data_IF_962153986153
#
_entry.id   IF_962153986153
#
_cell.length_a   1.000
_cell.length_b   1.000
_cell.length_c   1.000
_cell.angle_alpha   90.00
_cell.angle_beta   90.00
_cell.angle_gamma   90.00
#
_symmetry.space_group_name_H-M   'P 1'
#
loop_
_entity.id
_entity.type
_entity.pdbx_description
1 polymer ?
2 non-polymer ?
3 water ?
#
# COMPACT_ATOMS: atom_id res chain seq x y z
N UNK A 96 -12.62 -13.82 -13.37
CA UNK A 96 -12.93 -13.20 -12.04
C UNK A 96 -11.64 -12.69 -11.42
N UNK A 97 -11.27 -11.46 -11.76
CA UNK A 97 -10.11 -10.79 -11.12
C UNK A 97 -10.45 -10.29 -9.70
N UNK A 98 -10.59 -11.24 -8.79
CA UNK A 98 -10.78 -10.95 -7.37
C UNK A 98 -9.49 -10.44 -6.74
N UNK A 99 -9.60 -9.86 -5.56
CA UNK A 99 -8.40 -9.46 -4.84
C UNK A 99 -7.43 -10.67 -4.70
N UNK A 100 -7.95 -11.81 -4.31
CA UNK A 100 -7.13 -13.03 -4.12
C UNK A 100 -6.43 -13.39 -5.41
N UNK A 101 -7.17 -13.36 -6.53
CA UNK A 101 -6.59 -13.75 -7.81
C UNK A 101 -5.54 -12.76 -8.29
N UNK A 102 -5.77 -11.49 -8.07
CA UNK A 102 -4.75 -10.48 -8.32
C UNK A 102 -3.43 -10.83 -7.62
N UNK A 103 -3.49 -11.11 -6.33
CA UNK A 103 -2.28 -11.45 -5.58
C UNK A 103 -1.61 -12.75 -6.07
N UNK A 104 -2.40 -13.77 -6.40
CA UNK A 104 -1.85 -15.01 -7.00
C UNK A 104 -1.06 -14.74 -8.27
N UNK A 105 -1.59 -13.89 -9.14
CA UNK A 105 -0.90 -13.53 -10.37
C UNK A 105 0.40 -12.80 -10.04
N UNK A 106 0.34 -11.81 -9.15
CA UNK A 106 1.52 -11.07 -8.78
C UNK A 106 2.57 -11.98 -8.16
N UNK A 107 2.17 -12.91 -7.29
CA UNK A 107 3.11 -13.81 -6.60
C UNK A 107 3.81 -14.69 -7.61
N UNK A 108 3.06 -15.29 -8.53
CA UNK A 108 3.68 -16.04 -9.59
C UNK A 108 4.69 -15.20 -10.40
N UNK A 109 4.30 -14.01 -10.86
CA UNK A 109 5.17 -13.25 -11.75
C UNK A 109 6.37 -12.57 -11.13
N UNK A 110 6.35 -12.38 -9.81
CA UNK A 110 7.50 -11.83 -9.10
C UNK A 110 8.68 -12.78 -9.23
N UNK A 111 8.40 -14.08 -9.34
CA UNK A 111 9.45 -15.11 -9.46
C UNK A 111 9.89 -15.39 -10.92
N UNK A 112 9.32 -14.72 -11.92
CA UNK A 112 9.59 -15.07 -13.33
C UNK A 112 10.70 -14.24 -13.97
N UNK A 113 11.55 -14.90 -14.75
CA UNK A 113 12.61 -14.27 -15.50
C UNK A 113 11.99 -13.62 -16.73
N UNK A 114 12.20 -12.32 -16.90
CA UNK A 114 11.52 -11.60 -17.99
C UNK A 114 12.40 -11.39 -19.24
N UNK A 115 13.54 -12.08 -19.28
CA UNK A 115 14.51 -11.93 -20.40
C UNK A 115 13.81 -11.96 -21.77
N UNK A 116 12.89 -12.90 -21.95
CA UNK A 116 12.25 -13.11 -23.26
C UNK A 116 10.77 -12.69 -23.28
N UNK A 117 10.35 -11.91 -22.30
CA UNK A 117 8.96 -11.53 -22.21
C UNK A 117 8.41 -10.97 -23.54
N UNK A 118 7.34 -11.58 -24.04
CA UNK A 118 6.58 -11.05 -25.17
C UNK A 118 5.95 -9.68 -24.89
N UNK A 119 5.84 -8.84 -25.91
CA UNK A 119 5.22 -7.51 -25.78
C UNK A 119 3.83 -7.60 -25.15
N UNK A 120 2.98 -8.51 -25.62
CA UNK A 120 1.63 -8.54 -25.09
C UNK A 120 1.60 -8.92 -23.62
N UNK A 121 2.52 -9.79 -23.20
CA UNK A 121 2.63 -10.13 -21.79
C UNK A 121 3.18 -8.99 -20.96
N UNK A 122 4.12 -8.25 -21.52
CA UNK A 122 4.68 -7.11 -20.85
C UNK A 122 3.60 -6.03 -20.65
N UNK A 123 2.78 -5.81 -21.70
CA UNK A 123 1.69 -4.86 -21.64
C UNK A 123 0.75 -5.24 -20.51
N UNK A 124 0.47 -6.52 -20.36
CA UNK A 124 -0.43 -6.99 -19.31
C UNK A 124 0.20 -6.87 -17.90
N UNK A 125 1.51 -7.10 -17.81
CA UNK A 125 2.24 -6.92 -16.57
C UNK A 125 2.19 -5.44 -16.14
N UNK A 126 2.24 -4.55 -17.10
CA UNK A 126 2.06 -3.13 -16.79
C UNK A 126 0.69 -2.90 -16.15
N UNK A 127 -0.35 -3.50 -16.72
CA UNK A 127 -1.68 -3.37 -16.15
C UNK A 127 -1.77 -3.93 -14.72
N UNK A 128 -1.12 -5.08 -14.51
CA UNK A 128 -1.07 -5.72 -13.23
C UNK A 128 -0.42 -4.85 -12.15
N UNK A 129 0.68 -4.22 -12.53
CA UNK A 129 1.37 -3.32 -11.64
C UNK A 129 0.56 -2.06 -11.33
N UNK A 130 -0.14 -1.54 -12.32
CA UNK A 130 -1.00 -0.36 -12.15
C UNK A 130 -2.16 -0.67 -11.22
N UNK A 131 -2.81 -1.80 -11.45
CA UNK A 131 -3.90 -2.21 -10.59
C UNK A 131 -3.41 -2.44 -9.16
N UNK A 132 -2.28 -3.09 -8.98
CA UNK A 132 -1.83 -3.42 -7.61
C UNK A 132 -1.34 -2.15 -6.86
N UNK A 133 -0.73 -1.23 -7.61
CA UNK A 133 -0.30 0.05 -7.06
C UNK A 133 -1.49 0.73 -6.39
N UNK A 134 -2.64 0.68 -7.05
CA UNK A 134 -3.86 1.28 -6.54
C UNK A 134 -4.46 0.55 -5.34
N UNK A 135 -3.94 -0.61 -4.96
CA UNK A 135 -4.36 -1.27 -3.71
C UNK A 135 -3.61 -0.77 -2.49
N UNK A 136 -2.58 0.06 -2.70
CA UNK A 136 -1.91 0.75 -1.60
C UNK A 136 -2.62 2.08 -1.34
N UNK A 137 -2.70 2.48 -0.07
CA UNK A 137 -3.18 3.80 0.29
C UNK A 137 -2.13 4.80 -0.18
N UNK A 138 -2.57 6.03 -0.45
CA UNK A 138 -1.69 7.12 -0.91
C UNK A 138 -0.50 7.32 0.01
N UNK A 139 -0.74 7.25 1.31
CA UNK A 139 0.32 7.36 2.32
C UNK A 139 1.47 6.34 2.15
N UNK A 140 1.24 5.21 1.46
CA UNK A 140 2.30 4.19 1.27
C UNK A 140 3.20 4.42 0.04
N UNK A 141 2.83 5.37 -0.83
CA UNK A 141 3.60 5.58 -2.06
C UNK A 141 5.04 5.96 -1.82
N UNK A 142 5.29 6.79 -0.82
CA UNK A 142 6.64 7.15 -0.47
C UNK A 142 7.47 5.93 -0.11
N UNK A 143 6.89 5.01 0.65
CA UNK A 143 7.63 3.82 1.11
C UNK A 143 7.94 2.90 -0.08
N UNK A 144 6.96 2.76 -0.97
CA UNK A 144 7.13 1.99 -2.21
C UNK A 144 8.26 2.51 -3.06
N UNK A 145 8.19 3.79 -3.38
CA UNK A 145 9.26 4.46 -4.15
C UNK A 145 10.61 4.31 -3.47
N UNK A 146 10.67 4.52 -2.17
CA UNK A 146 11.94 4.41 -1.43
C UNK A 146 12.52 3.01 -1.54
N UNK A 147 11.66 2.02 -1.39
CA UNK A 147 12.09 0.62 -1.45
C UNK A 147 12.53 0.24 -2.85
N UNK A 148 11.84 0.79 -3.85
CA UNK A 148 12.15 0.56 -5.25
C UNK A 148 13.50 1.18 -5.63
N UNK A 149 13.74 2.43 -5.24
CA UNK A 149 15.03 3.07 -5.47
C UNK A 149 16.19 2.19 -4.92
N UNK A 150 16.04 1.75 -3.69
CA UNK A 150 17.09 1.02 -3.02
C UNK A 150 17.29 -0.37 -3.64
N UNK A 151 16.20 -1.03 -3.99
CA UNK A 151 16.27 -2.36 -4.58
C UNK A 151 17.06 -2.29 -5.88
N UNK A 152 16.84 -1.24 -6.66
CA UNK A 152 17.43 -1.10 -7.98
C UNK A 152 18.79 -0.34 -8.06
N UNK A 153 19.27 0.18 -6.94
CA UNK A 153 20.47 1.02 -6.96
C UNK A 153 20.32 2.30 -7.80
N UNK A 154 19.11 2.83 -7.81
CA UNK A 154 18.83 4.05 -8.57
C UNK A 154 19.30 5.26 -7.83
N UNK A 155 19.92 6.19 -8.54
CA UNK A 155 20.36 7.44 -7.95
C UNK A 155 19.26 8.47 -7.69
N UNK A 156 19.65 9.47 -6.94
CA UNK A 156 18.82 10.58 -6.56
C UNK A 156 18.27 11.24 -7.82
N UNK A 157 19.14 11.37 -8.81
CA UNK A 157 18.79 11.85 -10.14
C UNK A 157 17.51 11.24 -10.71
N UNK A 158 17.22 9.98 -10.40
CA UNK A 158 16.05 9.26 -10.91
C UNK A 158 14.90 9.14 -9.91
N UNK A 159 14.96 9.88 -8.80
CA UNK A 159 13.99 9.71 -7.69
C UNK A 159 12.64 10.30 -7.99
N UNK A 160 12.66 11.53 -8.51
CA UNK A 160 11.45 12.20 -8.91
C UNK A 160 10.70 11.38 -9.95
N UNK A 161 11.45 10.76 -10.84
CA UNK A 161 10.87 10.07 -11.95
C UNK A 161 10.11 8.78 -11.50
N UNK A 162 10.75 7.99 -10.66
CA UNK A 162 10.13 6.77 -10.16
C UNK A 162 8.93 7.11 -9.28
N UNK A 163 9.07 8.12 -8.45
CA UNK A 163 7.92 8.57 -7.65
C UNK A 163 6.75 9.03 -8.55
N UNK A 164 7.06 9.77 -9.60
CA UNK A 164 5.99 10.29 -10.45
C UNK A 164 5.21 9.13 -11.04
N UNK A 165 5.91 8.11 -11.53
CA UNK A 165 5.26 6.93 -12.09
C UNK A 165 4.33 6.28 -11.05
N UNK A 166 4.79 6.14 -9.81
CA UNK A 166 3.97 5.58 -8.77
C UNK A 166 2.73 6.45 -8.48
N UNK A 167 2.94 7.76 -8.33
CA UNK A 167 1.82 8.67 -8.11
C UNK A 167 0.79 8.62 -9.23
N UNK A 168 1.27 8.60 -10.46
CA UNK A 168 0.38 8.67 -11.62
C UNK A 168 -0.31 7.34 -11.99
N UNK A 169 0.32 6.21 -11.62
CA UNK A 169 -0.38 4.96 -11.69
C UNK A 169 -1.46 4.96 -10.64
N UNK A 170 -1.13 5.45 -9.45
CA UNK A 170 -2.02 5.42 -8.30
C UNK A 170 -3.22 6.30 -8.53
N UNK A 171 -3.02 7.46 -9.15
CA UNK A 171 -4.14 8.37 -9.44
C UNK A 171 -4.75 8.15 -10.82
N UNK A 172 -4.37 7.08 -11.52
CA UNK A 172 -4.82 6.90 -12.90
C UNK A 172 -6.32 6.66 -13.00
N UNK A 173 -6.89 7.04 -14.15
CA UNK A 173 -8.31 6.90 -14.49
C UNK A 173 -8.40 6.44 -15.95
N UNK A 174 -9.15 5.36 -16.19
CA UNK A 174 -9.36 4.78 -17.52
C UNK A 174 -8.10 4.39 -18.28
N UNK A 175 -7.08 3.93 -17.56
CA UNK A 175 -5.83 3.54 -18.18
C UNK A 175 -5.06 4.64 -18.90
N UNK A 176 -5.42 5.91 -18.68
CA UNK A 176 -4.80 7.03 -19.39
C UNK A 176 -3.26 7.14 -19.25
N UNK A 177 -2.77 7.25 -18.03
CA UNK A 177 -1.34 7.40 -17.82
C UNK A 177 -0.61 6.09 -18.18
N UNK A 178 -1.21 4.97 -17.84
CA UNK A 178 -0.63 3.68 -18.12
C UNK A 178 -0.34 3.58 -19.63
N UNK A 179 -1.33 3.93 -20.44
CA UNK A 179 -1.21 3.83 -21.89
C UNK A 179 -0.09 4.77 -22.38
N UNK A 180 0.06 5.93 -21.75
CA UNK A 180 1.10 6.88 -22.13
C UNK A 180 2.50 6.34 -21.76
N UNK A 181 2.61 5.72 -20.60
CA UNK A 181 3.85 5.07 -20.19
C UNK A 181 4.29 3.98 -21.19
N UNK A 182 3.36 3.11 -21.56
CA UNK A 182 3.59 2.10 -22.56
C UNK A 182 4.15 2.68 -23.84
N UNK A 183 3.60 3.80 -24.31
CA UNK A 183 4.09 4.43 -25.53
C UNK A 183 5.44 5.10 -25.33
N UNK A 184 5.65 5.73 -24.19
CA UNK A 184 6.80 6.61 -24.03
C UNK A 184 8.08 5.93 -23.53
N UNK A 185 7.93 4.90 -22.70
CA UNK A 185 9.06 4.24 -22.13
C UNK A 185 9.64 3.20 -23.05
N UNK A 186 10.96 3.11 -23.11
CA UNK A 186 11.62 1.97 -23.77
C UNK A 186 11.34 0.65 -23.05
N UNK A 187 11.47 -0.45 -23.78
CA UNK A 187 11.18 -1.79 -23.25
C UNK A 187 11.99 -2.19 -22.00
N UNK A 188 13.30 -1.99 -22.03
CA UNK A 188 14.13 -2.30 -20.88
C UNK A 188 13.67 -1.57 -19.62
N UNK A 189 13.38 -0.28 -19.75
CA UNK A 189 12.95 0.52 -18.59
C UNK A 189 11.64 0.00 -17.96
N UNK A 190 10.70 -0.38 -18.80
CA UNK A 190 9.45 -0.93 -18.32
C UNK A 190 9.61 -2.27 -17.57
N UNK A 191 10.40 -3.17 -18.16
CA UNK A 191 10.70 -4.49 -17.63
C UNK A 191 11.31 -4.36 -16.25
N UNK A 192 12.31 -3.51 -16.16
CA UNK A 192 13.01 -3.23 -14.91
C UNK A 192 12.08 -2.71 -13.84
N UNK A 193 11.28 -1.73 -14.19
CA UNK A 193 10.31 -1.17 -13.27
C UNK A 193 9.34 -2.24 -12.80
N UNK A 194 8.77 -2.99 -13.75
CA UNK A 194 7.78 -4.01 -13.42
C UNK A 194 8.41 -5.09 -12.55
N UNK A 195 9.60 -5.55 -12.90
CA UNK A 195 10.28 -6.59 -12.13
C UNK A 195 10.64 -6.15 -10.69
N UNK A 196 11.12 -4.92 -10.55
CA UNK A 196 11.36 -4.35 -9.21
C UNK A 196 10.04 -4.23 -8.39
N UNK A 197 9.01 -3.67 -9.00
CA UNK A 197 7.73 -3.52 -8.30
C UNK A 197 7.24 -4.85 -7.72
N UNK A 198 7.25 -5.90 -8.54
CA UNK A 198 6.68 -7.18 -8.16
C UNK A 198 7.52 -7.86 -7.09
N UNK A 199 8.81 -7.53 -7.05
CA UNK A 199 9.70 -8.07 -6.04
C UNK A 199 9.65 -7.32 -4.73
N UNK A 200 9.18 -6.08 -4.70
CA UNK A 200 9.10 -5.33 -3.42
C UNK A 200 7.67 -5.14 -2.87
N UNK A 201 6.68 -5.08 -3.77
CA UNK A 201 5.31 -4.68 -3.42
C UNK A 201 4.66 -5.68 -2.45
N UNK A 202 4.93 -6.95 -2.64
CA UNK A 202 4.23 -7.98 -1.88
C UNK A 202 4.61 -8.09 -0.40
N UNK A 203 5.66 -7.42 0.04
CA UNK A 203 6.03 -7.41 1.46
C UNK A 203 5.70 -6.08 2.14
N UNK A 204 5.20 -5.11 1.38
CA UNK A 204 4.92 -3.80 1.95
C UNK A 204 3.48 -3.73 2.38
N UNK A 205 3.20 -3.25 3.61
CA UNK A 205 1.80 -3.02 4.02
C UNK A 205 1.02 -2.14 3.04
N UNK A 206 -0.25 -2.47 2.82
CA UNK A 206 -1.05 -1.69 1.90
C UNK A 206 -1.73 -0.53 2.62
N UNK A 207 -1.69 -0.49 3.96
CA UNK A 207 -2.18 0.62 4.79
C UNK A 207 -1.19 0.95 5.91
N UNK A 208 -1.06 2.24 6.25
CA UNK A 208 -0.14 2.66 7.35
C UNK A 208 -0.77 3.29 8.59
N UNK A 209 -1.98 3.86 8.45
CA UNK A 209 -2.61 4.70 9.48
C UNK A 209 -2.63 4.08 10.89
N UNK A 210 -2.07 4.81 11.87
CA UNK A 210 -2.03 4.35 13.27
C UNK A 210 -3.42 3.87 13.72
N UNK A 211 -4.45 4.67 13.42
CA UNK A 211 -5.85 4.29 13.63
C UNK A 211 -6.16 2.90 13.04
N UNK A 212 -5.75 2.69 11.78
CA UNK A 212 -5.98 1.41 11.10
C UNK A 212 -5.16 0.24 11.66
N UNK A 213 -3.85 0.36 11.77
CA UNK A 213 -3.03 -0.74 12.30
C UNK A 213 -3.47 -1.13 13.73
N UNK A 214 -3.71 -0.13 14.58
CA UNK A 214 -4.12 -0.38 15.97
C UNK A 214 -5.37 -1.26 15.97
N UNK A 215 -6.41 -0.79 15.28
CA UNK A 215 -7.68 -1.52 15.19
C UNK A 215 -7.55 -2.95 14.71
N UNK A 216 -6.89 -3.14 13.57
CA UNK A 216 -6.89 -4.42 12.90
C UNK A 216 -6.04 -5.48 13.62
N UNK A 217 -5.15 -5.04 14.49
CA UNK A 217 -4.29 -5.96 15.26
C UNK A 217 -5.14 -7.03 15.95
N UNK A 218 -6.14 -6.55 16.69
CA UNK A 218 -7.14 -7.37 17.38
C UNK A 218 -7.82 -8.47 16.57
N UNK A 219 -7.77 -8.41 15.24
CA UNK A 219 -8.56 -9.31 14.38
C UNK A 219 -7.77 -10.51 13.84
N UNK A 220 -6.45 -10.45 13.89
CA UNK A 220 -5.62 -11.59 13.49
C UNK A 220 -6.05 -12.86 14.25
N UNK A 221 -6.29 -13.99 13.54
CA UNK A 221 -6.44 -15.31 14.22
C UNK A 221 -5.17 -15.78 14.95
N UNK B 19 41.76 14.79 13.49
CA UNK B 19 40.42 15.37 13.17
C UNK B 19 39.46 15.02 14.29
N UNK B 20 38.89 16.04 14.92
CA UNK B 20 37.85 15.82 15.93
C UNK B 20 36.46 15.84 15.30
N UNK B 21 36.35 16.37 14.08
CA UNK B 21 35.09 16.40 13.33
C UNK B 21 35.04 15.36 12.23
N UNK B 22 33.83 15.08 11.76
CA UNK B 22 33.57 14.16 10.67
C UNK B 22 32.43 14.68 9.80
N UNK B 23 32.57 14.53 8.50
CA UNK B 23 31.50 14.87 7.58
C UNK B 23 30.73 13.61 7.26
N UNK B 24 29.41 13.72 7.28
CA UNK B 24 28.51 12.59 7.04
C UNK B 24 27.35 13.06 6.20
N UNK B 25 26.85 12.16 5.35
CA UNK B 25 25.71 12.41 4.50
C UNK B 25 24.56 11.54 5.04
N UNK B 26 23.38 12.11 5.24
CA UNK B 26 22.17 11.32 5.46
C UNK B 26 21.29 11.40 4.19
N UNK B 27 20.90 10.24 3.67
CA UNK B 27 20.07 10.19 2.47
C UNK B 27 18.94 9.16 2.58
N UNK B 28 17.78 9.47 2.01
CA UNK B 28 16.73 8.46 1.87
C UNK B 28 16.55 7.97 0.42
N UNK B 29 17.49 8.32 -0.45
CA UNK B 29 17.41 7.99 -1.88
C UNK B 29 16.95 9.15 -2.75
N UNK B 30 16.18 10.06 -2.17
CA UNK B 30 15.63 11.25 -2.87
C UNK B 30 16.21 12.55 -2.33
N UNK B 31 16.10 12.70 -1.02
CA UNK B 31 16.56 13.89 -0.32
C UNK B 31 17.85 13.51 0.40
N UNK B 32 18.91 14.24 0.13
CA UNK B 32 20.17 13.99 0.80
C UNK B 32 20.66 15.26 1.48
N UNK B 33 21.33 15.09 2.63
CA UNK B 33 21.84 16.23 3.37
C UNK B 33 23.26 15.96 3.85
N UNK B 34 24.11 16.95 3.63
CA UNK B 34 25.51 16.87 3.93
C UNK B 34 25.79 17.55 5.26
N UNK B 35 26.14 16.76 6.27
CA UNK B 35 26.34 17.31 7.60
C UNK B 35 27.82 17.35 8.01
N UNK B 36 28.10 18.09 9.08
CA UNK B 36 29.35 17.98 9.80
C UNK B 36 29.07 17.94 11.28
N UNK B 37 29.58 16.95 11.99
CA UNK B 37 29.56 16.98 13.42
C UNK B 37 30.86 16.47 14.05
N UNK B 38 30.97 16.73 15.35
CA UNK B 38 32.05 16.23 16.20
C UNK B 38 31.88 14.73 16.44
N UNK B 39 33.00 14.02 16.47
CA UNK B 39 32.98 12.55 16.57
C UNK B 39 32.42 12.00 17.90
N UNK B 40 32.50 12.76 18.98
CA UNK B 40 31.95 12.33 20.27
C UNK B 40 30.49 12.75 20.47
N UNK B 41 29.92 13.50 19.52
CA UNK B 41 28.53 13.96 19.61
C UNK B 41 27.53 12.87 19.12
N UNK B 42 26.46 12.60 19.91
CA UNK B 42 25.45 11.62 19.47
C UNK B 42 24.79 12.01 18.17
N UNK B 43 24.37 11.01 17.41
CA UNK B 43 23.86 11.23 16.06
C UNK B 43 22.45 11.83 16.05
N UNK B 44 21.79 11.78 17.22
CA UNK B 44 20.46 12.37 17.43
C UNK B 44 20.21 13.68 16.68
N UNK B 45 21.10 14.65 16.78
CA UNK B 45 20.81 15.95 16.18
C UNK B 45 20.76 15.87 14.67
N UNK B 46 21.59 15.01 14.07
CA UNK B 46 21.52 14.83 12.63
C UNK B 46 20.25 14.12 12.25
N UNK B 47 19.87 13.11 13.03
CA UNK B 47 18.62 12.40 12.76
C UNK B 47 17.42 13.36 12.84
N UNK B 48 17.41 14.21 13.86
CA UNK B 48 16.35 15.18 14.06
C UNK B 48 16.31 16.21 12.94
N UNK B 49 17.46 16.68 12.49
CA UNK B 49 17.49 17.66 11.40
C UNK B 49 17.04 17.03 10.06
N UNK B 50 17.34 15.76 9.83
CA UNK B 50 16.91 15.14 8.59
C UNK B 50 15.41 14.92 8.58
N UNK B 51 14.87 14.40 9.69
CA UNK B 51 13.43 14.20 9.80
C UNK B 51 12.70 15.53 9.60
N UNK B 52 13.16 16.54 10.34
CA UNK B 52 12.63 17.91 10.23
C UNK B 52 12.52 18.39 8.78
N UNK B 53 13.54 18.14 7.96
CA UNK B 53 13.54 18.55 6.55
C UNK B 53 12.53 17.79 5.68
N UNK B 54 12.22 16.55 6.05
CA UNK B 54 11.18 15.81 5.37
C UNK B 54 9.82 16.15 5.97
N UNK B 55 9.80 17.03 6.97
CA UNK B 55 8.58 17.38 7.67
C UNK B 55 8.06 16.22 8.49
N UNK B 56 8.97 15.38 9.01
CA UNK B 56 8.57 14.18 9.73
C UNK B 56 9.08 14.19 11.17
N UNK B 57 8.53 13.30 11.98
CA UNK B 57 9.03 13.10 13.34
C UNK B 57 10.15 12.08 13.24
N UNK B 58 11.18 12.24 14.06
CA UNK B 58 12.34 11.36 14.04
C UNK B 58 11.94 9.88 14.11
N UNK B 59 10.95 9.58 14.94
CA UNK B 59 10.42 8.23 15.12
C UNK B 59 9.58 7.65 13.97
N UNK B 60 9.34 8.44 12.91
CA UNK B 60 8.75 7.89 11.68
C UNK B 60 9.84 7.39 10.73
N UNK B 61 11.11 7.58 11.12
CA UNK B 61 12.24 7.13 10.34
C UNK B 61 13.17 6.22 11.13
N UNK B 62 13.90 5.37 10.44
CA UNK B 62 15.01 4.64 11.06
C UNK B 62 16.30 4.88 10.25
N UNK B 63 17.43 4.87 10.93
CA UNK B 63 18.68 5.19 10.29
C UNK B 63 19.66 4.01 10.39
N UNK B 64 20.22 3.67 9.23
CA UNK B 64 21.11 2.53 9.09
C UNK B 64 22.50 2.98 8.65
N UNK B 65 23.50 2.33 9.23
CA UNK B 65 24.88 2.48 8.84
C UNK B 65 25.43 1.07 8.59
N UNK B 66 26.05 0.90 7.43
CA UNK B 66 26.52 -0.40 6.98
C UNK B 66 25.42 -1.47 7.14
N UNK B 67 24.20 -1.16 6.69
CA UNK B 67 23.09 -2.10 6.75
C UNK B 67 22.49 -2.34 8.12
N UNK B 68 22.92 -1.60 9.15
CA UNK B 68 22.55 -1.91 10.52
C UNK B 68 21.84 -0.74 11.16
N UNK B 69 20.71 -0.99 11.78
CA UNK B 69 20.02 0.10 12.43
C UNK B 69 20.84 0.66 13.59
N UNK B 70 20.98 1.97 13.60
CA UNK B 70 21.68 2.66 14.67
C UNK B 70 20.77 3.58 15.46
N UNK B 71 21.20 3.89 16.68
CA UNK B 71 20.35 4.54 17.64
C UNK B 71 20.85 5.97 17.90
N UNK B 72 19.92 6.83 18.27
CA UNK B 72 20.15 8.28 18.42
C UNK B 72 21.26 8.62 19.42
N UNK B 73 21.43 7.80 20.45
CA UNK B 73 22.49 8.06 21.44
C UNK B 73 23.91 7.67 21.01
N UNK B 74 24.07 6.96 19.89
CA UNK B 74 25.39 6.49 19.47
C UNK B 74 26.17 7.56 18.69
N UNK B 75 27.48 7.50 18.79
CA UNK B 75 28.34 8.53 18.24
C UNK B 75 29.13 8.01 17.03
N UNK B 76 29.55 8.91 16.13
CA UNK B 76 30.38 8.42 15.03
C UNK B 76 31.60 7.68 15.55
N UNK B 77 32.13 8.13 16.68
CA UNK B 77 33.26 7.47 17.32
C UNK B 77 32.95 6.04 17.75
N UNK B 78 31.83 5.82 18.44
CA UNK B 78 31.46 4.47 18.88
C UNK B 78 31.33 3.55 17.66
N UNK B 79 30.88 4.13 16.53
CA UNK B 79 30.57 3.33 15.34
C UNK B 79 31.73 3.22 14.33
N UNK B 80 32.87 3.84 14.61
CA UNK B 80 34.03 3.80 13.70
C UNK B 80 33.71 4.30 12.30
N UNK B 81 32.89 5.33 12.24
CA UNK B 81 32.58 6.04 11.02
C UNK B 81 33.80 6.73 10.45
N UNK B 82 33.80 6.91 9.15
CA UNK B 82 34.91 7.50 8.43
C UNK B 82 34.38 8.74 7.75
N UNK B 83 35.27 9.67 7.48
CA UNK B 83 34.92 10.95 6.92
C UNK B 83 34.20 10.71 5.59
N UNK B 84 33.05 11.35 5.42
CA UNK B 84 32.21 11.28 4.22
C UNK B 84 31.38 10.01 4.08
N UNK B 85 31.27 9.24 5.16
CA UNK B 85 30.41 8.10 5.16
C UNK B 85 28.94 8.49 5.04
N UNK B 86 28.11 7.49 4.75
CA UNK B 86 26.70 7.71 4.43
C UNK B 86 25.84 6.98 5.45
N UNK B 87 24.81 7.66 5.92
CA UNK B 87 23.79 7.08 6.78
C UNK B 87 22.51 7.03 5.96
N UNK B 88 21.85 5.88 5.92
CA UNK B 88 20.61 5.74 5.16
C UNK B 88 19.39 5.99 6.05
N UNK B 89 18.46 6.83 5.59
CA UNK B 89 17.19 7.06 6.27
C UNK B 89 16.11 6.23 5.59
N UNK B 90 15.41 5.43 6.37
CA UNK B 90 14.37 4.53 5.92
C UNK B 90 13.08 4.86 6.63
N UNK B 91 11.97 4.90 5.90
CA UNK B 91 10.65 5.06 6.53
C UNK B 91 10.35 3.83 7.37
N UNK B 92 9.78 4.04 8.56
CA UNK B 92 9.35 2.95 9.44
C UNK B 92 8.22 2.17 8.77
N UNK B 93 8.26 0.85 8.90
CA UNK B 93 7.18 0.00 8.45
C UNK B 93 6.36 -0.28 9.71
N UNK B 94 5.23 0.41 9.87
CA UNK B 94 4.37 0.28 11.07
C UNK B 94 3.24 -0.74 10.87
N UNK B 95 3.31 -1.87 11.60
CA UNK B 95 2.37 -2.98 11.40
C UNK B 95 2.77 -3.79 10.17
N UNK B 96 2.07 -4.90 9.92
CA UNK B 96 2.34 -5.72 8.72
C UNK B 96 1.09 -6.03 7.92
N UNK B 97 0.26 -5.01 7.70
CA UNK B 97 -0.99 -5.22 6.99
C UNK B 97 -0.84 -5.15 5.46
N UNK B 98 -0.21 -6.18 4.90
CA UNK B 98 -0.27 -6.46 3.47
C UNK B 98 -1.71 -6.76 3.05
N UNK B 99 -2.03 -6.57 1.77
CA UNK B 99 -3.34 -7.00 1.24
C UNK B 99 -3.57 -8.48 1.53
N UNK B 100 -2.54 -9.31 1.34
CA UNK B 100 -2.61 -10.75 1.62
C UNK B 100 -3.14 -10.99 3.04
N UNK B 101 -2.55 -10.27 4.00
CA UNK B 101 -2.96 -10.43 5.39
C UNK B 101 -4.41 -9.97 5.63
N UNK B 102 -4.81 -8.83 5.02
CA UNK B 102 -6.18 -8.35 5.11
C UNK B 102 -7.18 -9.34 4.57
N UNK B 103 -6.87 -9.98 3.45
CA UNK B 103 -7.76 -10.98 2.89
C UNK B 103 -7.86 -12.21 3.82
N UNK B 104 -6.79 -12.56 4.54
CA UNK B 104 -6.85 -13.70 5.49
C UNK B 104 -7.81 -13.37 6.62
N UNK B 105 -7.69 -12.16 7.14
CA UNK B 105 -8.57 -11.66 8.18
C UNK B 105 -10.01 -11.69 7.70
N UNK B 106 -10.29 -11.11 6.53
CA UNK B 106 -11.64 -11.13 5.96
C UNK B 106 -12.18 -12.56 5.82
N UNK B 107 -11.38 -13.48 5.30
CA UNK B 107 -11.84 -14.85 5.09
C UNK B 107 -12.12 -15.57 6.42
N UNK B 108 -11.33 -15.29 7.44
CA UNK B 108 -11.56 -15.83 8.77
C UNK B 108 -12.90 -15.37 9.33
N UNK B 109 -13.16 -14.07 9.25
CA UNK B 109 -14.32 -13.49 9.90
C UNK B 109 -15.59 -13.61 9.12
N UNK B 110 -15.47 -13.86 7.81
CA UNK B 110 -16.62 -13.99 6.94
C UNK B 110 -17.61 -15.07 7.41
N UNK B 111 -17.12 -16.17 7.97
CA UNK B 111 -18.01 -17.25 8.36
C UNK B 111 -18.57 -17.10 9.79
N UNK B 112 -18.11 -16.09 10.52
CA UNK B 112 -18.37 -16.00 11.96
C UNK B 112 -19.68 -15.32 12.32
N UNK B 113 -20.32 -15.83 13.38
CA UNK B 113 -21.48 -15.20 14.00
C UNK B 113 -20.96 -14.07 14.87
N UNK B 114 -21.35 -12.85 14.56
CA UNK B 114 -20.75 -11.67 15.17
C UNK B 114 -21.51 -11.19 16.38
N UNK B 115 -22.68 -11.77 16.64
CA UNK B 115 -23.49 -11.36 17.81
C UNK B 115 -22.68 -11.61 19.09
N UNK B 116 -21.74 -12.53 18.98
CA UNK B 116 -20.90 -12.96 20.08
C UNK B 116 -19.86 -11.91 20.51
N UNK B 117 -19.23 -11.25 19.55
CA UNK B 117 -17.94 -10.59 19.76
C UNK B 117 -18.02 -9.25 20.52
N UNK B 118 -16.90 -8.89 21.15
CA UNK B 118 -16.75 -7.62 21.88
C UNK B 118 -16.87 -6.44 20.93
N UNK B 119 -17.36 -5.32 21.43
CA UNK B 119 -17.45 -4.09 20.65
C UNK B 119 -16.10 -3.71 20.02
N UNK B 120 -15.02 -3.93 20.75
CA UNK B 120 -13.69 -3.59 20.22
C UNK B 120 -13.39 -4.36 18.91
N UNK B 121 -13.76 -5.64 18.83
CA UNK B 121 -13.53 -6.44 17.62
C UNK B 121 -14.47 -6.01 16.51
N UNK B 122 -15.71 -5.65 16.87
CA UNK B 122 -16.69 -5.19 15.88
C UNK B 122 -16.26 -3.86 15.27
N UNK B 123 -15.72 -2.98 16.10
CA UNK B 123 -15.20 -1.70 15.63
C UNK B 123 -14.09 -1.90 14.62
N UNK B 124 -13.18 -2.81 14.94
CA UNK B 124 -12.09 -3.18 14.04
C UNK B 124 -12.60 -3.80 12.75
N UNK B 125 -13.65 -4.61 12.84
CA UNK B 125 -14.20 -5.22 11.61
C UNK B 125 -14.82 -4.11 10.74
N UNK B 126 -15.41 -3.09 11.36
CA UNK B 126 -15.95 -1.96 10.59
C UNK B 126 -14.84 -1.33 9.76
N UNK B 127 -13.69 -1.10 10.41
CA UNK B 127 -12.49 -0.60 9.75
C UNK B 127 -12.03 -1.49 8.63
N UNK B 128 -12.03 -2.80 8.86
CA UNK B 128 -11.69 -3.75 7.81
C UNK B 128 -12.60 -3.57 6.59
N UNK B 129 -13.92 -3.40 6.81
CA UNK B 129 -14.81 -3.22 5.66
C UNK B 129 -14.50 -1.93 4.90
N UNK B 130 -14.22 -0.84 5.62
CA UNK B 130 -13.89 0.42 5.01
C UNK B 130 -12.60 0.33 4.19
N UNK B 131 -11.56 -0.26 4.77
CA UNK B 131 -10.27 -0.43 4.09
C UNK B 131 -10.44 -1.29 2.86
N UNK B 132 -11.11 -2.42 2.99
CA UNK B 132 -11.29 -3.30 1.86
C UNK B 132 -12.22 -2.73 0.78
N UNK B 133 -13.18 -1.89 1.14
CA UNK B 133 -14.03 -1.25 0.16
C UNK B 133 -13.16 -0.40 -0.80
N UNK B 134 -12.14 0.25 -0.22
CA UNK B 134 -11.25 1.12 -0.95
C UNK B 134 -10.26 0.40 -1.83
N UNK B 135 -10.22 -0.93 -1.75
CA UNK B 135 -9.48 -1.73 -2.71
C UNK B 135 -10.31 -2.11 -3.95
N UNK B 136 -11.55 -1.63 -4.07
CA UNK B 136 -12.31 -1.85 -5.32
C UNK B 136 -12.23 -0.60 -6.16
N UNK B 137 -12.06 -0.73 -7.48
CA UNK B 137 -12.24 0.46 -8.31
C UNK B 137 -13.66 1.01 -8.13
N UNK B 138 -13.75 2.33 -8.18
CA UNK B 138 -15.01 3.07 -8.21
C UNK B 138 -16.08 2.41 -9.09
N UNK B 139 -15.66 1.97 -10.26
CA UNK B 139 -16.58 1.37 -11.23
C UNK B 139 -17.18 0.03 -10.81
N UNK B 140 -16.71 -0.54 -9.69
CA UNK B 140 -17.29 -1.78 -9.15
C UNK B 140 -18.27 -1.54 -8.02
N UNK B 141 -18.40 -0.31 -7.53
CA UNK B 141 -19.26 -0.04 -6.38
C UNK B 141 -20.74 -0.41 -6.66
N UNK B 142 -21.17 -0.21 -7.90
CA UNK B 142 -22.50 -0.63 -8.35
C UNK B 142 -22.74 -2.13 -8.18
N UNK B 143 -21.78 -2.93 -8.63
CA UNK B 143 -21.89 -4.40 -8.55
C UNK B 143 -21.83 -4.87 -7.08
N UNK B 144 -20.98 -4.21 -6.32
CA UNK B 144 -20.85 -4.46 -4.90
C UNK B 144 -22.18 -4.19 -4.18
N UNK B 145 -22.81 -3.07 -4.51
CA UNK B 145 -24.14 -2.75 -4.00
C UNK B 145 -25.18 -3.80 -4.39
N UNK B 146 -25.27 -4.10 -5.68
CA UNK B 146 -26.23 -5.08 -6.19
C UNK B 146 -26.02 -6.47 -5.56
N UNK B 147 -24.76 -6.90 -5.41
CA UNK B 147 -24.46 -8.19 -4.80
C UNK B 147 -24.80 -8.22 -3.32
N UNK B 148 -24.63 -7.06 -2.66
CA UNK B 148 -25.01 -6.87 -1.26
C UNK B 148 -26.48 -7.07 -1.11
N UNK B 149 -27.27 -6.43 -1.96
CA UNK B 149 -28.72 -6.55 -1.90
C UNK B 149 -29.14 -8.00 -2.06
N UNK B 150 -28.61 -8.69 -3.07
CA UNK B 150 -28.98 -10.08 -3.33
C UNK B 150 -28.52 -11.03 -2.20
N UNK B 151 -27.40 -10.74 -1.56
CA UNK B 151 -26.94 -11.55 -0.43
C UNK B 151 -27.89 -11.46 0.74
N UNK B 152 -28.39 -10.26 1.03
CA UNK B 152 -29.25 -10.01 2.18
C UNK B 152 -30.72 -10.29 1.88
N UNK B 153 -31.11 -10.28 0.60
CA UNK B 153 -32.50 -10.43 0.20
C UNK B 153 -33.25 -9.12 0.25
N UNK B 154 -32.52 -8.01 0.32
CA UNK B 154 -33.13 -6.69 0.20
C UNK B 154 -33.49 -6.42 -1.28
N UNK B 155 -34.32 -5.41 -1.53
CA UNK B 155 -34.76 -5.09 -2.89
C UNK B 155 -34.27 -3.73 -3.35
N UNK B 156 -34.60 -3.37 -4.59
CA UNK B 156 -34.23 -2.08 -5.20
C UNK B 156 -34.61 -0.89 -4.30
N UNK B 157 -35.57 -1.10 -3.41
CA UNK B 157 -35.95 -0.11 -2.41
C UNK B 157 -34.71 0.43 -1.68
N UNK B 158 -33.77 -0.46 -1.39
CA UNK B 158 -32.59 -0.13 -0.57
C UNK B 158 -31.33 0.26 -1.35
N UNK B 159 -31.38 0.18 -2.69
CA UNK B 159 -30.18 0.32 -3.52
C UNK B 159 -29.41 1.61 -3.24
N UNK B 160 -30.13 2.73 -3.22
CA UNK B 160 -29.50 4.03 -3.01
C UNK B 160 -28.79 4.10 -1.66
N UNK B 161 -29.42 3.57 -0.63
CA UNK B 161 -28.89 3.66 0.72
C UNK B 161 -27.61 2.79 0.86
N UNK B 162 -27.62 1.61 0.25
CA UNK B 162 -26.45 0.73 0.27
C UNK B 162 -25.31 1.32 -0.55
N UNK B 163 -25.60 1.79 -1.76
CA UNK B 163 -24.55 2.40 -2.57
C UNK B 163 -23.95 3.60 -1.83
N UNK B 164 -24.79 4.41 -1.19
CA UNK B 164 -24.28 5.59 -0.50
C UNK B 164 -23.32 5.21 0.62
N UNK B 165 -23.59 4.12 1.33
CA UNK B 165 -22.67 3.68 2.37
C UNK B 165 -21.31 3.34 1.71
N UNK B 166 -21.33 2.51 0.67
CA UNK B 166 -20.10 2.06 0.04
C UNK B 166 -19.34 3.20 -0.62
N UNK B 167 -20.05 4.06 -1.31
CA UNK B 167 -19.47 5.23 -1.94
C UNK B 167 -18.82 6.14 -0.89
N UNK B 168 -19.50 6.33 0.24
CA UNK B 168 -18.97 7.23 1.27
C UNK B 168 -17.76 6.60 1.95
N UNK B 169 -17.77 5.29 2.12
CA UNK B 169 -16.61 4.62 2.70
C UNK B 169 -15.45 4.70 1.72
N UNK B 170 -15.76 4.49 0.45
CA UNK B 170 -14.75 4.49 -0.58
C UNK B 170 -14.04 5.81 -0.64
N UNK B 171 -14.74 6.92 -0.40
CA UNK B 171 -14.14 8.25 -0.40
C UNK B 171 -13.92 8.82 1.00
N UNK B 172 -13.90 7.98 2.04
CA UNK B 172 -13.83 8.45 3.44
C UNK B 172 -12.42 8.80 3.92
N UNK B 173 -11.88 9.90 3.45
CA UNK B 173 -10.47 10.20 3.67
C UNK B 173 -10.12 10.44 5.14
N UNK B 174 -11.00 11.10 5.88
CA UNK B 174 -10.70 11.41 7.27
C UNK B 174 -11.02 10.31 8.27
N UNK B 175 -11.72 9.27 7.82
CA UNK B 175 -12.26 8.28 8.74
C UNK B 175 -13.53 8.79 9.40
N UNK B 176 -14.03 9.94 8.97
CA UNK B 176 -15.17 10.60 9.63
C UNK B 176 -16.51 9.90 9.39
N UNK B 177 -16.71 9.39 8.19
CA UNK B 177 -17.96 8.70 7.89
C UNK B 177 -18.03 7.38 8.65
N UNK B 178 -16.94 6.63 8.62
CA UNK B 178 -16.80 5.39 9.40
C UNK B 178 -17.14 5.62 10.90
N UNK B 179 -16.60 6.69 11.48
CA UNK B 179 -16.92 7.05 12.86
C UNK B 179 -18.40 7.34 13.06
N UNK B 180 -18.99 8.13 12.17
CA UNK B 180 -20.42 8.44 12.26
C UNK B 180 -21.27 7.17 12.19
N UNK B 181 -20.89 6.24 11.33
CA UNK B 181 -21.60 4.97 11.18
C UNK B 181 -21.56 4.21 12.52
N UNK B 182 -20.41 4.21 13.18
CA UNK B 182 -20.28 3.53 14.46
C UNK B 182 -21.16 4.14 15.55
N UNK B 183 -21.22 5.47 15.60
CA UNK B 183 -22.07 6.17 16.59
C UNK B 183 -23.56 6.08 16.24
N UNK B 184 -23.93 6.22 14.97
CA UNK B 184 -25.35 6.30 14.58
C UNK B 184 -26.10 4.98 14.31
N UNK B 185 -25.41 3.96 13.81
CA UNK B 185 -26.05 2.65 13.55
C UNK B 185 -26.14 1.82 14.80
N UNK B 186 -27.26 1.12 14.96
CA UNK B 186 -27.40 0.13 16.03
C UNK B 186 -26.53 -1.08 15.71
N UNK B 187 -26.24 -1.87 16.75
CA UNK B 187 -25.38 -3.03 16.64
C UNK B 187 -25.84 -4.04 15.60
N UNK B 188 -27.12 -4.40 15.62
CA UNK B 188 -27.66 -5.37 14.67
C UNK B 188 -27.44 -4.91 13.23
N UNK B 189 -27.54 -3.60 12.99
CA UNK B 189 -27.37 -3.06 11.63
C UNK B 189 -25.93 -3.13 11.18
N UNK B 190 -25.00 -2.79 12.08
CA UNK B 190 -23.58 -2.91 11.82
C UNK B 190 -23.23 -4.35 11.49
N UNK B 191 -23.70 -5.27 12.32
CA UNK B 191 -23.38 -6.67 12.16
C UNK B 191 -23.87 -7.20 10.83
N UNK B 192 -25.11 -6.85 10.47
CA UNK B 192 -25.67 -7.29 9.21
C UNK B 192 -24.82 -6.81 8.03
N UNK B 193 -24.40 -5.54 8.07
CA UNK B 193 -23.66 -4.95 6.95
C UNK B 193 -22.24 -5.52 6.81
N UNK B 194 -21.51 -5.55 7.92
CA UNK B 194 -20.16 -6.09 7.97
C UNK B 194 -20.13 -7.51 7.47
N UNK B 195 -21.06 -8.31 7.94
CA UNK B 195 -21.09 -9.71 7.57
C UNK B 195 -21.45 -9.89 6.09
N UNK B 196 -22.41 -9.10 5.61
CA UNK B 196 -22.74 -9.09 4.19
C UNK B 196 -21.49 -8.77 3.35
N UNK B 197 -20.83 -7.65 3.66
CA UNK B 197 -19.62 -7.25 2.96
C UNK B 197 -18.51 -8.29 2.94
N UNK B 198 -18.12 -8.81 4.09
CA UNK B 198 -17.05 -9.81 4.15
C UNK B 198 -17.34 -11.03 3.28
N UNK B 199 -18.59 -11.39 3.10
CA UNK B 199 -18.89 -12.51 2.22
C UNK B 199 -18.76 -12.15 0.72
N UNK B 200 -19.42 -11.06 0.30
CA UNK B 200 -19.44 -10.67 -1.12
C UNK B 200 -18.08 -10.16 -1.64
N UNK B 201 -17.31 -9.49 -0.79
CA UNK B 201 -16.08 -8.81 -1.21
C UNK B 201 -15.00 -9.77 -1.72
N UNK B 202 -14.89 -10.95 -1.13
CA UNK B 202 -13.93 -11.95 -1.58
C UNK B 202 -14.30 -12.59 -2.93
N UNK B 203 -15.55 -12.48 -3.38
CA UNK B 203 -15.99 -13.16 -4.61
C UNK B 203 -16.06 -12.24 -5.82
N UNK B 204 -16.13 -10.94 -5.60
CA UNK B 204 -16.37 -9.97 -6.66
C UNK B 204 -15.04 -9.45 -7.26
N UNK B 205 -14.98 -9.31 -8.60
CA UNK B 205 -13.74 -8.77 -9.16
C UNK B 205 -13.48 -7.32 -8.69
N UNK B 206 -12.21 -6.97 -8.50
CA UNK B 206 -11.85 -5.67 -7.95
C UNK B 206 -11.67 -4.57 -9.01
N UNK B 207 -11.71 -4.95 -10.29
CA UNK B 207 -11.77 -4.03 -11.41
C UNK B 207 -12.91 -4.42 -12.33
N UNK B 208 -13.45 -3.44 -13.06
CA UNK B 208 -14.42 -3.68 -14.14
C UNK B 208 -13.80 -4.23 -15.41
N UNK B 209 -14.65 -4.85 -16.20
CA UNK B 209 -14.26 -5.37 -17.50
C UNK B 209 -13.74 -4.30 -18.47
N UNK B 210 -12.76 -4.71 -19.24
CA UNK B 210 -12.23 -3.92 -20.30
C UNK B 210 -11.23 -4.80 -21.06
N UNK B 211 -10.88 -4.33 -22.23
CA UNK B 211 -9.91 -5.01 -23.05
C UNK B 211 -8.62 -5.09 -22.23
N UNK B 212 -8.27 -4.00 -21.55
CA UNK B 212 -7.02 -4.01 -20.80
C UNK B 212 -7.04 -5.00 -19.65
N UNK B 213 -8.16 -5.05 -18.93
CA UNK B 213 -8.28 -6.04 -17.86
C UNK B 213 -8.40 -7.50 -18.37
N UNK B 214 -9.03 -7.72 -19.53
CA UNK B 214 -8.98 -9.02 -20.20
C UNK B 214 -7.53 -9.45 -20.50
N UNK B 215 -6.67 -8.48 -20.81
CA UNK B 215 -5.23 -8.75 -20.93
C UNK B 215 -4.60 -9.49 -19.76
N UNK B 216 -5.10 -9.25 -18.56
CA UNK B 216 -4.61 -9.97 -17.40
C UNK B 216 -4.85 -11.49 -17.45
N UNK B 217 -5.88 -11.92 -18.19
CA UNK B 217 -6.20 -13.34 -18.35
C UNK B 217 -5.00 -14.11 -18.88
N UNK B 218 -4.21 -13.48 -19.76
CA UNK B 218 -3.03 -14.12 -20.33
C UNK B 218 -1.92 -14.39 -19.29
N UNK B 219 -2.03 -13.74 -18.12
CA UNK B 219 -1.02 -13.88 -17.06
C UNK B 219 -1.37 -14.97 -16.02
N UNK B 220 -2.58 -15.53 -16.09
CA UNK B 220 -3.02 -16.50 -15.08
C UNK B 220 -2.18 -17.79 -15.26
N UNK B 221 -1.59 -18.32 -14.16
CA UNK B 221 -0.82 -19.61 -14.21
C UNK B 221 -1.67 -20.82 -14.66
X LIG C 1 8.30 0.46 -26.36
X LIG C 1 7.88 1.84 -26.44
X LIG C 1 7.51 -0.30 -25.29
X LIG C 1 7.57 -1.72 -25.53
X LIG D 1 0.01 -7.54 -0.84
X LIG D 1 0.03 -8.70 0.04
X LIG D 1 1.00 -6.40 -0.45
X LIG D 1 0.37 -5.37 0.35
#
# INVERSE_FOLDING_TARGET
MGHHHHHHSGEVKPEVKPETHINLKVSDGSSEIFFKIKKTTPLRRLMEAFAKRQGKEMDSLRFLYDGIRIQADQTPEDLDMEDNDIIEAHREQIGGLTLAVLLQIAEHWATRDLRQIEDSKLRALLTLCAVLTRKFSKSQLGLLCETHLRHEGLGQDQADSVLEVYQRLHSDKGGNFEAALWQQWDRQSLIMFISAFLNIALQIPCESSSVVVSGLATLYPAQDNST
MGHHHHHHSGEVKPEVKPETHINLKVSDGSSEIFFKIKKTTPLRRLMEAFAKRQGKEMDSLRFLYDGIRIQADQTPEDLDMEDNDIIEAHREQIGGLTLAVLLQIAEHWATRDLRQIEDSKLRALLTLCAVLTRKFSKSQLGLLCETHLRHEGLGQDQADSVLEVYQRLHSDKGGNFEAALWQQWDRQSLIMFISAFLNIALQIPCESSSVVVSGLATLYPAQDNST
EDO C1 O1 C2 O2
EDO C1 O1 C2 O2
#
